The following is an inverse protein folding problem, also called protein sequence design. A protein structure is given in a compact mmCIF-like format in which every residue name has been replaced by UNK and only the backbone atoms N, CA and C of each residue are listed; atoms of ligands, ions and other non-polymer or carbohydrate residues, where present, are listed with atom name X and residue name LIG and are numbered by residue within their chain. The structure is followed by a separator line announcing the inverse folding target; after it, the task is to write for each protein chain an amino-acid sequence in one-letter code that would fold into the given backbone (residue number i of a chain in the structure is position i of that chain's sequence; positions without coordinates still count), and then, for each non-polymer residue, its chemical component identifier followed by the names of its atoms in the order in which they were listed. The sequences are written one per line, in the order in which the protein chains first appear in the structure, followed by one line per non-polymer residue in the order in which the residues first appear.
data_IF_618079951143
#
_entry.id   IF_618079951143
#
_cell.length_a   1.000
_cell.length_b   1.000
_cell.length_c   1.000
_cell.angle_alpha   90.00
_cell.angle_beta   90.00
_cell.angle_gamma   90.00
#
_symmetry.space_group_name_H-M   'P 1'
#
loop_
_entity.id
_entity.type
_entity.pdbx_description
1 polymer ?
#
# COMPACT_ATOMS: atom_id res chain seq x y z
N UNK A 1 -0.22 -5.57 17.49
CA UNK A 1 -0.62 -3.99 16.87
C UNK A 1 -2.22 -4.00 16.87
N UNK A 2 -2.51 -2.59 17.22
CA UNK A 2 -4.10 -2.84 16.65
C UNK A 2 -4.14 -1.93 15.35
N UNK A 3 -4.63 -2.08 14.65
CA UNK A 3 -4.52 -1.55 13.20
C UNK A 3 -5.51 -1.21 12.12
N UNK A 4 -6.51 -1.39 13.18
CA UNK A 4 -8.28 -0.70 13.21
C UNK A 4 -8.25 0.83 13.20
N UNK A 5 -8.57 0.86 11.85
CA UNK A 5 -9.12 2.58 11.74
C UNK A 5 -7.67 2.93 11.42
N UNK A 6 -6.18 2.24 10.87
CA UNK A 6 -4.92 3.07 11.08
C UNK A 6 -4.49 3.23 9.54
N UNK A 7 -3.97 4.62 8.69
CA UNK A 7 -3.74 4.41 7.54
C UNK A 7 -2.41 3.68 6.91
N UNK A 8 -2.95 2.45 6.22
CA UNK A 8 -1.51 1.77 5.57
C UNK A 8 -1.43 1.84 4.57
N UNK A 9 -0.18 1.95 3.67
CA UNK A 9 0.44 2.25 2.51
C UNK A 9 1.34 1.02 1.77
N UNK A 10 0.30 0.36 1.52
CA UNK A 10 0.67 -1.20 0.26
C UNK A 10 1.36 -0.27 -0.57
N UNK A 11 2.99 -0.35 -0.57
CA UNK A 11 3.71 0.32 -2.18
C UNK A 11 4.24 -1.43 -3.03
N UNK A 12 3.44 -1.59 -4.20
CA UNK A 12 3.61 -2.67 -5.16
C UNK A 12 2.24 -3.67 -4.97
N UNK A 13 1.79 -3.64 -5.87
CA UNK A 13 0.30 -4.23 -5.95
C UNK A 13 0.89 -5.99 -6.85
N UNK A 14 1.20 -6.89 -6.10
CA UNK A 14 1.60 -8.41 -6.75
C UNK A 14 0.61 -9.32 -5.71
N UNK A 15 0.55 -10.10 -6.22
CA UNK A 15 0.24 -11.71 -5.70
C UNK A 15 0.04 -11.59 -4.35
N UNK A 16 1.29 -11.39 -3.72
CA UNK A 16 1.75 -10.88 -2.21
C UNK A 16 0.90 -10.17 -1.56
N UNK A 17 0.69 -8.94 -2.84
CA UNK A 17 -0.36 -7.50 -2.07
C UNK A 17 -1.74 -7.92 -2.36
N UNK A 18 -1.94 -8.71 -2.86
CA UNK A 18 -3.79 -8.65 -3.06
C UNK A 18 -3.78 -9.92 -1.23
N UNK A 19 -3.23 -10.71 -1.11
CA UNK A 19 -3.09 -11.26 0.36
C UNK A 19 -2.79 -10.37 1.51
N UNK A 20 -2.01 -9.43 1.75
CA UNK A 20 -1.72 -8.36 2.15
C UNK A 20 -2.92 -7.46 2.59
N UNK A 21 -3.78 -7.08 1.34
CA UNK A 21 -4.81 -6.32 1.28
C UNK A 21 -5.81 -7.28 1.63
N UNK A 22 -6.19 -8.38 1.39
CA UNK A 22 -7.39 -9.20 2.25
C UNK A 22 -6.74 -9.23 3.84
N UNK A 23 -6.06 -9.26 4.75
CA UNK A 23 -5.43 -9.21 5.78
C UNK A 23 -5.76 -7.97 6.03
N UNK A 24 -5.40 -6.75 5.69
CA UNK A 24 -5.26 -5.65 6.57
C UNK A 24 -7.22 -5.52 6.45
N UNK A 25 -7.71 -5.74 5.45
CA UNK A 25 -9.37 -5.90 5.56
C UNK A 25 -9.96 -5.94 6.65
N UNK A 26 -9.38 -7.36 7.09
CA UNK A 26 -9.87 -8.31 8.09
C UNK A 26 -9.37 -7.51 9.62
N UNK A 27 -8.75 -6.58 9.27
CA UNK A 27 -8.15 -6.16 10.78
C UNK A 27 -8.69 -4.53 10.79
N UNK A 28 -9.53 -3.94 9.62
CA UNK A 28 -10.50 -2.94 10.00
C UNK A 28 -9.78 -1.84 9.21
N UNK A 29 -8.48 -1.97 8.95
CA UNK A 29 -7.61 -0.82 8.41
C UNK A 29 -7.67 -0.21 7.47
N UNK A 30 -7.26 1.26 6.86
CA UNK A 30 -7.76 1.70 5.93
C UNK A 30 -6.63 2.08 4.89
N UNK A 31 -6.59 0.81 3.95
CA UNK A 31 -5.69 0.52 2.93
C UNK A 31 -5.62 1.87 1.72
N UNK A 32 -4.10 2.19 1.64
CA UNK A 32 -4.11 2.88 0.55
C UNK A 32 -2.88 1.96 -0.54
N UNK A 33 -3.16 2.07 -1.89
CA UNK A 33 -2.61 0.68 -2.31
C UNK A 33 -1.84 1.62 -3.72
N UNK A 34 -0.83 1.85 -3.74
CA UNK A 34 0.33 2.65 -4.50
C UNK A 34 0.94 1.44 -5.79
N UNK A 35 1.15 1.76 -7.00
CA UNK A 35 1.74 1.14 -7.67
C UNK A 35 2.18 1.77 -9.05
N UNK A 36 2.79 1.68 -9.14
CA UNK A 36 3.64 2.38 -10.98
C UNK A 36 3.06 1.71 -11.70
N UNK A 37 2.59 0.71 -12.03
CA UNK A 37 1.66 0.61 -13.28
C UNK A 37 0.14 1.33 -12.97
N UNK A 38 0.22 1.28 -14.01
CA UNK A 38 -1.31 2.04 -14.23
C UNK A 38 -2.57 0.72 -14.04
N UNK A 39 -3.86 1.97 -14.09
CA UNK A 39 -4.71 0.37 -14.11
C UNK A 39 -4.97 -0.38 -14.98
N UNK A 40 -4.57 -0.15 -15.96
CA UNK A 40 -4.82 -0.99 -17.12
C UNK A 40 -3.92 -2.43 -16.91
N UNK A 41 -3.01 -2.06 -16.47
CA UNK A 41 -2.09 -3.29 -16.36
C UNK A 41 -2.83 -4.02 -14.51
N UNK A 42 -3.32 -3.68 -13.74
CA UNK A 42 -3.42 -4.28 -13.01
C UNK A 42 -4.86 -4.80 -12.83
N UNK A 43 -5.50 -4.67 -14.24
CA UNK A 43 -7.21 -5.24 -14.25
C UNK A 43 -7.59 -6.36 -13.52
N UNK A 44 -6.75 -7.62 -13.93
CA UNK A 44 -7.29 -8.86 -12.74
C UNK A 44 -7.24 -8.68 -11.51
N UNK A 45 -6.20 -7.84 -10.91
CA UNK A 45 -5.86 -7.85 -9.29
C UNK A 45 -7.15 -6.86 -9.13
N UNK A 46 -7.50 -5.19 -9.56
CA UNK A 46 -8.66 -4.78 -9.24
C UNK A 46 -9.59 -5.48 -9.52
N UNK A 47 -9.50 -6.60 -10.02
CA UNK A 47 -11.15 -6.98 -10.42
C UNK A 47 -11.30 -8.02 -9.25
N UNK A 48 -9.99 -9.02 -8.75
CA UNK A 48 -10.32 -9.55 -7.03
C UNK A 48 -10.33 -8.86 -6.14
N UNK A 49 -9.67 -7.27 -6.22
CA UNK A 49 -10.15 -6.59 -5.06
C UNK A 49 -11.76 -5.87 -4.99
N UNK A 50 -12.03 -6.14 -6.00
CA UNK A 50 -13.12 -4.71 -6.25
C UNK A 50 -14.16 -4.98 -4.72
N UNK A 51 -14.52 -5.63 -4.07
CA UNK A 51 -15.51 -5.68 -3.27
C UNK A 51 -15.30 -5.76 -1.67
N UNK A 52 -13.52 -5.31 -1.88
CA UNK A 52 -12.76 -4.78 -0.52
C UNK A 52 -13.35 -2.88 -0.60
N UNK A 53 -14.05 -2.68 0.80
CA UNK A 53 -13.41 -1.41 1.15
C UNK A 53 -12.88 -0.94 1.79
N UNK A 54 -12.86 0.13 1.90
CA UNK A 54 -12.09 1.20 2.82
C UNK A 54 -11.00 1.52 2.11
N UNK A 55 -10.48 1.17 0.90
CA UNK A 55 -9.21 1.32 -0.16
C UNK A 55 -8.99 2.05 -1.06
N UNK A 56 -8.15 2.73 -1.31
CA UNK A 56 -7.63 3.70 -1.85
C UNK A 56 -6.71 3.43 -3.24
N UNK A 57 -6.83 3.85 -4.43
CA UNK A 57 -5.47 3.54 -5.34
C UNK A 57 -5.22 4.54 -5.58
N UNK A 58 -3.49 4.44 -6.21
CA UNK A 58 -2.98 5.37 -6.68
C UNK A 58 -1.94 4.82 -7.17
N UNK A 59 -2.38 4.57 -8.86
CA UNK A 59 -1.85 4.19 -9.72
C UNK A 59 -1.20 5.04 -10.85
N UNK A 60 0.16 4.21 -11.40
CA UNK A 60 0.64 4.78 -12.13
C UNK A 60 1.69 6.13 -12.00
N UNK A 61 1.50 6.38 -10.47
CA UNK A 61 2.41 7.25 -9.90
C UNK A 61 2.44 6.89 -8.67
N UNK A 62 3.70 7.46 -8.51
CA UNK A 62 4.11 7.64 -6.55
C UNK A 62 3.44 8.51 -5.72
N UNK A 63 3.02 8.44 -4.64
CA UNK A 63 2.29 9.78 -3.69
C UNK A 63 3.09 10.68 -3.62
N UNK A 64 2.51 11.92 -3.50
CA UNK A 64 3.53 12.95 -3.25
C UNK A 64 3.14 13.55 -1.73
N UNK A 65 2.23 12.88 -1.14
CA UNK A 65 1.72 13.19 0.35
C UNK A 65 1.61 11.75 1.24
N UNK A 66 2.60 11.96 1.96
CA UNK A 66 2.74 10.66 2.88
C UNK A 66 2.39 11.21 4.68
N UNK A 67 1.84 12.16 4.71
CA UNK A 67 1.39 12.47 6.26
C UNK A 67 0.58 11.93 6.80
N UNK A 68 -0.60 11.26 5.87
CA UNK A 68 -1.15 10.72 7.12
C UNK A 68 -1.38 9.15 7.20
N UNK A 69 -0.15 8.60 6.84
CA UNK A 69 0.21 7.10 6.75
C UNK A 69 0.88 7.12 8.23
N UNK A 70 0.12 6.11 8.42
CA UNK A 70 0.62 5.58 9.99
C UNK A 70 1.44 4.12 10.08
N UNK A 71 1.61 3.58 8.63
CA UNK A 71 2.27 2.48 8.46
C UNK A 71 2.64 2.07 6.67
N UNK A 72 3.48 1.44 6.86
CA UNK A 72 4.08 1.21 4.89
C UNK A 72 4.45 0.03 4.81
N UNK A 73 3.77 -0.46 4.10
CA UNK A 73 4.30 -2.10 3.90
C UNK A 73 4.89 -1.91 2.32
N UNK A 74 6.10 -2.64 2.28
CA UNK A 74 6.75 -2.47 0.61
C UNK A 74 7.05 -3.77 0.49
N UNK A 75 6.45 -3.82 -0.99
CA UNK A 75 6.57 -5.08 -1.65
C UNK A 75 8.33 -5.50 -2.12
N UNK A 76 8.63 -6.93 -2.13
CA UNK A 76 10.16 -6.97 -2.01
C UNK A 76 10.44 -6.53 -3.29
N UNK A 77 9.36 -6.31 -4.51
CA UNK A 77 10.22 -5.66 -5.52
C UNK A 77 10.68 -4.22 -5.53
N UNK A 78 10.20 -3.47 -4.79
CA UNK A 78 10.12 -2.50 -4.99
C UNK A 78 11.25 -1.35 -4.20
N UNK A 79 12.08 -0.85 -4.99
CA UNK A 79 13.57 -0.22 -4.28
C UNK A 79 13.09 0.67 -3.00
N UNK A 80 13.62 0.40 -2.00
CA UNK A 80 13.64 0.99 -0.57
C UNK A 80 14.15 2.55 -0.70
N UNK A 81 14.76 2.86 -1.46
CA UNK A 81 15.08 4.35 -1.54
C UNK A 81 14.45 5.35 -2.80
N UNK A 82 13.54 4.92 -3.02
CA UNK A 82 12.74 5.96 -3.76
C UNK A 82 12.23 6.92 -2.90
N UNK A 83 12.01 8.43 -3.48
CA UNK A 83 12.07 9.43 -2.54
C UNK A 83 11.00 9.53 -1.71
N UNK A 84 9.26 9.11 -2.29
CA UNK A 84 8.64 8.86 -1.55
C UNK A 84 8.69 8.20 -0.15
N UNK A 85 9.28 6.80 -0.21
CA UNK A 85 9.71 6.03 0.93
C UNK A 85 10.80 6.31 2.35
N UNK A 86 11.82 6.99 1.21
CA UNK A 86 13.10 8.11 2.34
C UNK A 86 12.04 9.33 3.28
N UNK A 87 11.06 9.93 2.61
CA UNK A 87 10.69 10.76 3.54
C UNK A 87 9.99 10.21 4.59
N UNK A 88 9.05 9.20 4.07
CA UNK A 88 8.30 8.10 5.32
C UNK A 88 9.13 7.65 6.54
N UNK A 89 10.46 7.46 6.03
CA UNK A 89 11.59 7.27 7.03
C UNK A 89 11.31 8.55 7.80
N UNK A 90 11.94 9.84 6.96
CA UNK A 90 11.89 11.01 7.77
C UNK A 90 10.96 11.22 8.24
N UNK A 91 9.91 11.04 8.22
CA UNK A 91 8.37 11.80 9.27
C UNK A 91 8.23 10.33 10.21
N UNK A 92 9.25 9.63 10.54
CA UNK A 92 9.31 8.44 10.99
C UNK A 92 8.57 7.16 11.27
N UNK A 93 7.63 7.13 9.96
CA UNK A 93 7.01 6.20 9.43
C UNK A 93 7.96 5.06 9.55
N UNK A 94 6.81 3.84 10.24
CA UNK A 94 7.38 2.62 10.02
C UNK A 94 7.13 2.07 8.82
N UNK A 95 8.35 1.49 8.14
CA UNK A 95 8.38 0.96 6.76
C UNK A 95 8.53 -0.39 6.98
N UNK A 96 8.12 -1.31 6.15
CA UNK A 96 8.46 -2.77 6.55
C UNK A 96 8.17 -3.77 5.24
N UNK A 97 9.03 -4.84 4.94
CA UNK A 97 8.72 -5.21 3.64
C UNK A 97 8.09 -6.67 3.60
N UNK A 98 7.41 -7.01 2.70
CA UNK A 98 6.39 -8.04 2.81
C UNK A 98 7.77 -9.25 2.61
N UNK A 99 7.34 -9.92 3.21
CA UNK A 99 7.89 -11.82 3.54
C UNK A 99 7.43 -12.27 2.42
#
# INVERSE_FOLDING_TARGET
MNLKNKNILLVGLAKTGVSTIKLLNKLEANIIVNDIKDKEKLKDILEELKDIKNTEYILGYHPQNVDHIDLAVVSPGVPLDLPFILKLKEENIEVIGEV
#
